data_IF_940199289664
#
_entry.id   IF_940199289664
#
_cell.length_a   1.000
_cell.length_b   1.000
_cell.length_c   1.000
_cell.angle_alpha   90.00
_cell.angle_beta   90.00
_cell.angle_gamma   90.00
#
_symmetry.space_group_name_H-M   'P 1'
#
loop_
_entity.id
_entity.type
_entity.pdbx_description
1 polymer ?
#
# COMPACT_ATOMS: atom_id res chain seq x y z
N UNK A 1 17.59 6.72 6.06
CA UNK A 1 16.75 5.82 5.91
C UNK A 1 16.96 4.94 6.22
N UNK A 2 15.88 4.66 7.23
CA UNK A 2 16.04 3.06 7.98
C UNK A 2 15.50 1.28 6.94
N UNK A 3 16.09 0.90 7.42
CA UNK A 3 15.86 -0.54 6.28
C UNK A 3 15.05 -1.59 7.31
N UNK A 4 13.89 -2.08 6.78
CA UNK A 4 13.29 -3.17 7.67
C UNK A 4 13.63 -4.92 7.07
N UNK A 5 14.15 -4.81 5.54
CA UNK A 5 15.07 -6.36 5.23
C UNK A 5 15.74 -5.76 4.51
N UNK A 6 17.47 -5.95 5.27
CA UNK A 6 18.70 -5.09 4.45
C UNK A 6 18.44 -5.64 3.07
N UNK A 7 18.71 -7.14 3.47
CA UNK A 7 19.39 -8.23 2.11
C UNK A 7 18.11 -8.02 1.03
N UNK A 8 17.09 -7.64 1.36
CA UNK A 8 16.24 -7.23 -0.15
C UNK A 8 16.25 -6.28 -0.47
N UNK A 9 16.18 -4.79 0.25
CA UNK A 9 16.40 -3.50 -0.08
C UNK A 9 17.78 -2.96 -0.50
N UNK A 10 18.96 -3.83 -0.30
CA UNK A 10 19.92 -3.59 -0.94
C UNK A 10 20.56 -4.55 -1.60
N UNK A 11 19.77 -5.76 -2.39
CA UNK A 11 20.19 -7.44 -3.05
C UNK A 11 20.82 -6.18 -4.38
N UNK A 12 21.67 -7.27 -4.70
CA UNK A 12 22.85 -6.60 -5.98
C UNK A 12 21.37 -6.69 -7.27
N UNK A 13 21.40 -6.10 -8.68
CA UNK A 13 20.66 -5.60 -9.81
C UNK A 13 20.32 -7.33 -9.97
N UNK A 14 21.53 -7.82 -10.18
CA UNK A 14 21.53 -9.00 -11.23
C UNK A 14 20.52 -10.00 -10.31
N UNK A 15 20.85 -10.63 -8.91
CA UNK A 15 19.71 -11.19 -8.16
C UNK A 15 18.84 -10.76 -7.96
N UNK A 16 18.46 -9.33 -7.81
CA UNK A 16 17.17 -8.99 -7.92
C UNK A 16 16.61 -9.40 -9.04
N UNK A 17 16.99 -8.82 -10.37
CA UNK A 17 16.08 -9.79 -11.67
C UNK A 17 16.01 -11.26 -11.64
N UNK A 18 16.90 -11.98 -10.79
CA UNK A 18 16.75 -13.49 -11.31
C UNK A 18 15.29 -13.73 -10.55
N UNK A 19 15.74 -12.80 -8.69
CA UNK A 19 14.35 -13.27 -8.07
C UNK A 19 12.88 -12.77 -8.66
N UNK A 20 12.97 -11.56 -9.89
CA UNK A 20 11.69 -11.15 -10.16
C UNK A 20 11.47 -11.85 -10.91
N UNK A 21 12.41 -12.49 -12.17
CA UNK A 21 12.02 -13.17 -13.13
C UNK A 21 11.37 -15.03 -12.86
N UNK A 22 11.52 -15.23 -11.63
CA UNK A 22 11.32 -16.56 -10.62
C UNK A 22 9.88 -16.25 -10.48
N UNK A 23 9.66 -14.95 -9.55
CA UNK A 23 7.94 -14.97 -9.08
C UNK A 23 7.45 -13.93 -10.43
N UNK A 24 7.84 -14.04 -11.17
CA UNK A 24 7.26 -13.39 -12.55
C UNK A 24 6.65 -14.98 -13.25
N UNK A 25 7.38 -15.49 -13.39
CA UNK A 25 7.43 -17.36 -14.13
C UNK A 25 6.32 -18.07 -13.44
N UNK A 26 6.34 -17.83 -11.86
CA UNK A 26 5.33 -18.61 -10.55
C UNK A 26 4.29 -17.92 -11.21
N UNK A 27 4.39 -16.52 -10.99
CA UNK A 27 2.78 -15.60 -11.30
C UNK A 27 1.72 -15.76 -12.46
N UNK A 28 2.68 -16.12 -13.78
CA UNK A 28 1.96 -16.61 -14.81
C UNK A 28 1.72 -17.72 -14.78
N UNK A 29 2.25 -18.62 -14.37
CA UNK A 29 1.72 -20.16 -14.52
C UNK A 29 0.52 -20.14 -13.67
N UNK A 30 0.51 -19.77 -12.60
CA UNK A 30 -0.32 -19.69 -11.63
C UNK A 30 -2.03 -19.02 -11.96
N UNK A 31 -1.84 -18.20 -12.88
CA UNK A 31 -2.92 -17.38 -13.19
C UNK A 31 -3.11 -18.20 -14.73
N UNK A 32 -2.79 -18.75 -15.06
CA UNK A 32 -3.05 -19.58 -16.62
C UNK A 32 -3.41 -20.63 -16.32
N UNK A 33 -3.13 -21.47 -15.38
CA UNK A 33 -4.05 -22.67 -14.79
C UNK A 33 -5.27 -22.53 -14.22
N UNK A 34 -5.30 -21.42 -13.14
CA UNK A 34 -6.44 -21.12 -12.48
C UNK A 34 -7.45 -20.23 -12.93
N UNK A 35 -6.79 -19.35 -13.69
CA UNK A 35 -7.97 -18.05 -14.46
C UNK A 35 -8.63 -18.34 -15.72
N UNK A 36 -9.29 -18.32 -15.85
CA UNK A 36 -10.05 -19.03 -17.66
C UNK A 36 -9.86 -18.23 -18.63
N UNK A 37 -9.85 -16.77 -18.12
CA UNK A 37 -10.01 -15.75 -18.85
C UNK A 37 -8.63 -15.12 -19.20
N UNK A 38 -7.37 -15.73 -18.13
CA UNK A 38 -5.95 -15.40 -18.73
C UNK A 38 -5.14 -16.56 -19.53
N UNK A 39 -6.31 -17.15 -19.66
CA UNK A 39 -5.53 -19.02 -20.11
C UNK A 39 -5.99 -18.61 -21.67
N UNK A 40 -7.16 -18.19 -21.90
CA UNK A 40 -7.82 -18.05 -22.97
C UNK A 40 -6.98 -16.89 -23.98
N UNK A 41 -6.60 -15.84 -23.06
CA UNK A 41 -5.69 -14.81 -23.69
C UNK A 41 -4.66 -14.52 -24.14
N UNK A 42 -3.45 -16.07 -23.27
CA UNK A 42 -2.64 -16.25 -24.00
C UNK A 42 -2.43 -17.18 -24.79
N UNK A 43 -3.34 -17.88 -24.82
CA UNK A 43 -3.95 -18.94 -25.65
C UNK A 43 -3.88 -18.39 -27.11
N UNK A 44 -4.70 -17.23 -27.12
CA UNK A 44 -5.08 -16.47 -28.41
C UNK A 44 -3.89 -15.62 -29.04
N UNK A 45 -2.99 -15.44 -28.21
CA UNK A 45 -1.68 -14.65 -28.56
C UNK A 45 -0.74 -15.63 -28.85
N UNK A 46 -0.55 -17.27 -28.72
CA UNK A 46 0.40 -18.37 -29.01
C UNK A 46 1.64 -18.39 -27.54
N UNK A 47 1.06 -17.25 -26.56
CA UNK A 47 2.05 -17.23 -25.26
C UNK A 47 1.26 -18.34 -24.39
N UNK A 48 2.62 -19.12 -23.92
CA UNK A 48 2.06 -20.22 -22.85
C UNK A 48 3.57 -19.47 -21.71
N UNK A 49 3.58 -19.87 -19.91
CA UNK A 49 4.10 -19.92 -19.06
C UNK A 49 5.38 -20.16 -19.66
N UNK A 50 5.74 -20.89 -20.33
CA UNK A 50 7.49 -21.51 -20.63
C UNK A 50 7.84 -20.96 -21.53
N UNK A 51 7.13 -19.62 -22.26
CA UNK A 51 8.06 -18.33 -23.30
C UNK A 51 7.97 -17.15 -22.06
N UNK A 52 8.09 -17.33 -21.06
CA UNK A 52 8.66 -16.06 -20.06
C UNK A 52 9.86 -16.66 -19.76
N UNK A 53 10.88 -16.41 -20.48
CA UNK A 53 12.16 -16.70 -19.98
C UNK A 53 13.50 -15.35 -19.30
N UNK A 54 12.71 -14.57 -19.73
CA UNK A 54 13.37 -12.90 -19.37
C UNK A 54 12.31 -12.11 -18.77
N UNK A 55 12.55 -10.48 -17.97
CA UNK A 55 11.71 -10.04 -17.44
C UNK A 55 11.05 -9.22 -18.90
N UNK A 56 11.86 -8.96 -19.49
CA UNK A 56 11.05 -8.24 -20.81
C UNK A 56 10.11 -8.88 -21.63
N UNK A 57 9.99 -10.10 -21.36
CA UNK A 57 9.04 -11.41 -21.76
C UNK A 57 7.30 -10.54 -21.76
N UNK A 58 7.40 -9.66 -20.40
CA UNK A 58 6.18 -9.48 -19.65
C UNK A 58 5.76 -8.74 -20.71
N UNK A 59 6.02 -8.00 -21.87
CA UNK A 59 5.23 -7.82 -23.05
C UNK A 59 4.71 -8.52 -24.13
N UNK A 60 5.03 -10.08 -23.93
CA UNK A 60 4.62 -10.97 -24.40
C UNK A 60 3.12 -11.21 -23.86
N UNK A 61 2.56 -10.74 -22.48
CA UNK A 61 1.65 -11.04 -22.23
C UNK A 61 -0.14 -10.59 -22.33
N UNK A 62 -1.22 -10.15 -22.50
CA UNK A 62 -2.17 -10.08 -22.31
C UNK A 62 -2.50 -8.79 -21.55
N UNK A 63 -3.14 -7.87 -21.90
CA UNK A 63 -3.23 -6.72 -20.83
C UNK A 63 -4.62 -6.97 -20.49
N UNK A 64 -4.72 -6.74 -18.87
CA UNK A 64 -6.15 -6.74 -18.41
C UNK A 64 -6.53 -4.81 -18.06
N UNK A 65 -7.83 -5.10 -18.19
CA UNK A 65 -8.55 -3.91 -18.68
C UNK A 65 -9.63 -3.79 -16.73
N UNK A 66 -9.90 -2.54 -16.73
CA UNK A 66 -10.71 -2.50 -15.30
C UNK A 66 -11.92 -2.72 -16.13
N UNK A 67 -12.55 -2.91 -17.15
CA UNK A 67 -13.07 -3.55 -17.71
C UNK A 67 -13.75 -5.09 -17.41
N UNK A 68 -12.57 -5.77 -17.65
CA UNK A 68 -12.36 -6.87 -17.31
C UNK A 68 -12.71 -7.66 -15.60
N UNK A 69 -12.21 -6.67 -14.66
CA UNK A 69 -12.17 -6.85 -13.66
C UNK A 69 -13.85 -6.66 -12.81
N UNK A 70 -14.51 -6.01 -13.93
CA UNK A 70 -16.38 -5.69 -13.67
C UNK A 70 -16.79 -6.98 -13.97
N UNK A 71 -16.35 -7.34 -15.40
CA UNK A 71 -17.22 -8.84 -16.17
C UNK A 71 -16.97 -9.99 -15.26
N UNK A 72 -16.15 -10.14 -14.85
CA UNK A 72 -15.55 -11.66 -14.32
C UNK A 72 -15.67 -11.53 -13.09
N UNK A 73 -16.61 -10.09 -12.14
CA UNK A 73 -16.69 -9.83 -11.06
C UNK A 73 -18.05 -11.00 -10.71
N UNK A 74 -17.99 -11.15 -8.49
CA UNK A 74 -16.53 -10.91 -7.99
C UNK A 74 -15.64 -11.27 -8.18
N UNK A 75 -15.18 -12.88 -8.39
CA UNK A 75 -13.96 -13.99 -7.76
C UNK A 75 -13.94 -14.55 -9.16
N UNK A 76 -14.14 -14.30 -10.14
CA UNK A 76 -13.22 -15.36 -11.07
C UNK A 76 -12.18 -15.08 -11.89
N UNK A 77 -11.64 -13.76 -11.42
CA UNK A 77 -10.12 -13.54 -11.75
C UNK A 77 -9.16 -14.15 -10.63
N UNK A 78 -9.89 -14.68 -9.28
CA UNK A 78 -9.26 -15.19 -8.78
C UNK A 78 -8.12 -16.40 -8.48
N UNK A 79 -7.14 -16.53 -8.76
CA UNK A 79 -5.98 -17.53 -8.77
C UNK A 79 -5.59 -18.58 -7.81
N UNK A 80 -6.83 -18.38 -6.73
CA UNK A 80 -6.56 -19.06 -5.21
C UNK A 80 -8.04 -19.45 -5.31
N UNK A 81 -8.20 -20.49 -4.52
CA UNK A 81 -9.66 -21.06 -4.06
C UNK A 81 -10.00 -20.40 -2.85
N UNK A 82 -11.65 -20.17 -2.78
CA UNK A 82 -11.77 -18.96 -1.73
C UNK A 82 -11.98 -19.51 -0.45
N UNK A 83 -11.45 -20.87 -0.60
CA UNK A 83 -11.27 -21.24 0.97
C UNK A 83 -9.84 -20.83 1.32
N UNK A 84 -8.46 -20.42 0.73
CA UNK A 84 -7.85 -20.13 0.88
C UNK A 84 -7.64 -18.85 1.10
N UNK A 85 -8.87 -17.54 0.64
CA UNK A 85 -9.10 -15.67 0.94
C UNK A 85 -9.29 -15.75 2.10
N UNK A 86 -8.33 -15.58 2.91
CA UNK A 86 -8.58 -14.72 4.17
C UNK A 86 -9.37 -13.05 4.66
N UNK A 87 -9.08 -12.38 3.80
CA UNK A 87 -9.92 -11.26 3.49
C UNK A 87 -9.67 -10.75 1.99
N UNK A 88 -10.87 -9.31 2.02
CA UNK A 88 -11.63 -9.14 0.54
C UNK A 88 -11.27 -7.41 0.48
N UNK A 89 -10.49 -7.22 -0.11
CA UNK A 89 -10.83 -5.52 -0.28
C UNK A 89 -11.33 -5.06 -1.37
N UNK A 90 -12.25 -3.86 -1.91
CA UNK A 90 -12.93 -3.18 -2.88
C UNK A 90 -12.24 -1.77 -3.13
N UNK A 91 -12.36 -1.22 -4.28
CA UNK A 91 -12.27 0.15 -4.71
C UNK A 91 -13.56 0.86 -4.47
N UNK A 92 -13.44 1.92 -4.53
CA UNK A 92 -14.43 2.98 -4.12
C UNK A 92 -15.98 2.85 -4.75
N UNK A 93 -15.34 2.31 -6.01
CA UNK A 93 -16.82 1.92 -6.91
C UNK A 93 -16.81 3.63 -7.94
N UNK A 94 -16.56 4.44 -7.39
CA UNK A 94 -17.03 6.21 -7.91
C UNK A 94 -16.95 5.75 -9.66
N UNK A 95 -16.71 5.01 -10.11
CA UNK A 95 -16.25 5.15 -12.09
C UNK A 95 -17.35 3.78 -12.05
N UNK A 96 -18.36 3.12 -11.05
CA UNK A 96 -19.52 1.88 -11.45
C UNK A 96 -19.27 1.07 -10.14
N UNK A 97 -19.10 0.05 -10.44
CA UNK A 97 -19.61 -1.61 -10.31
C UNK A 97 -17.99 -1.50 -9.42
N UNK A 98 -18.07 -1.75 -8.15
CA UNK A 98 -16.85 -1.99 -7.06
C UNK A 98 -16.01 -3.17 -7.47
N UNK A 99 -14.58 -2.97 -7.44
CA UNK A 99 -13.48 -4.19 -7.84
C UNK A 99 -13.32 -4.70 -6.45
N UNK A 100 -13.15 -6.03 -6.72
CA UNK A 100 -13.27 -6.59 -5.43
C UNK A 100 -11.22 -7.73 -5.36
N UNK A 101 -10.68 -7.39 -4.64
CA UNK A 101 -9.51 -8.38 -4.52
C UNK A 101 -9.15 -9.31 -3.20
N UNK A 102 -9.02 -10.22 -3.21
CA UNK A 102 -9.20 -11.03 -2.35
C UNK A 102 -7.51 -11.59 -1.87
N UNK A 103 -7.25 -12.09 -0.77
CA UNK A 103 -5.76 -12.16 -0.17
C UNK A 103 -5.77 -13.44 0.34
N UNK A 104 -5.31 -13.88 0.49
CA UNK A 104 -4.51 -15.64 0.98
C UNK A 104 -3.83 -14.97 2.24
N UNK A 105 -3.53 -15.67 3.17
CA UNK A 105 -2.50 -15.53 4.33
C UNK A 105 -0.99 -14.68 3.38
N UNK A 106 -0.61 -15.57 2.53
CA UNK A 106 0.65 -14.94 2.15
C UNK A 106 0.63 -13.66 1.12
N UNK A 107 -0.38 -13.01 0.81
CA UNK A 107 -0.63 -11.99 -0.04
C UNK A 107 -0.50 -10.54 1.06
N UNK A 108 -0.87 -11.53 2.21
CA UNK A 108 -1.36 -10.54 3.81
C UNK A 108 0.25 -10.21 4.01
N UNK A 109 0.78 -11.08 4.35
CA UNK A 109 2.26 -11.39 5.27
C UNK A 109 2.96 -9.84 4.21
N UNK A 110 2.82 -10.54 2.74
CA UNK A 110 4.26 -9.81 1.65
C UNK A 110 3.41 -8.36 1.43
N UNK A 111 2.22 -8.58 1.99
CA UNK A 111 2.01 -6.65 1.99
C UNK A 111 2.64 -5.93 3.44
N UNK A 112 2.54 -7.03 4.12
CA UNK A 112 2.68 -6.00 5.38
C UNK A 112 4.46 -6.07 5.30
N UNK A 113 5.09 -6.55 4.95
CA UNK A 113 6.92 -6.44 4.37
C UNK A 113 6.40 -5.31 3.49
N UNK A 114 5.88 -5.17 2.63
CA UNK A 114 5.72 -4.05 2.00
C UNK A 114 5.79 -2.64 2.84
N UNK A 115 5.00 -2.48 3.46
CA UNK A 115 4.12 -1.57 4.44
C UNK A 115 5.41 -1.54 5.50
N UNK A 116 6.03 -2.28 6.01
CA UNK A 116 6.79 -2.51 7.17
C UNK A 116 8.18 -1.69 6.66
N UNK A 117 8.66 -2.30 5.19
CA UNK A 117 9.81 -1.25 4.62
C UNK A 117 9.19 0.25 4.64
N UNK A 118 8.50 0.60 3.86
CA UNK A 118 7.74 1.95 3.72
C UNK A 118 7.87 2.75 5.32
N UNK A 119 7.34 2.31 6.37
CA UNK A 119 7.50 2.72 7.68
C UNK A 119 8.88 2.69 8.31
N UNK A 120 9.64 2.04 7.88
CA UNK A 120 10.96 2.11 7.75
C UNK A 120 12.20 3.26 7.27
N UNK A 121 11.49 3.42 6.03
CA UNK A 121 12.11 3.71 4.92
C UNK A 121 11.68 5.79 5.13
N UNK A 122 10.06 5.94 6.37
CA UNK A 122 10.24 7.19 6.98
C UNK A 122 10.64 7.05 8.46
N UNK A 123 11.51 6.38 8.87
CA UNK A 123 12.57 6.76 10.26
C UNK A 123 11.34 5.63 11.25
N UNK A 124 10.29 4.46 11.17
CA UNK A 124 9.96 4.11 12.15
C UNK A 124 10.73 2.89 12.31
N UNK A 125 10.33 2.55 13.49
CA UNK A 125 11.05 1.02 14.17
C UNK A 125 10.08 0.18 14.87
N UNK A 126 10.36 -0.54 15.99
CA UNK A 126 9.72 -1.05 16.53
C UNK A 126 9.24 -0.08 18.28
N UNK A 127 10.17 0.89 18.47
CA UNK A 127 9.67 1.73 19.16
C UNK A 127 8.71 3.08 18.83
N UNK A 128 8.43 2.80 18.00
CA UNK A 128 7.67 3.91 16.78
C UNK A 128 6.32 3.79 17.06
N UNK A 129 5.54 5.21 17.60
CA UNK A 129 3.89 4.83 17.92
C UNK A 129 2.88 5.26 16.28
N UNK A 130 2.46 4.49 15.63
CA UNK A 130 1.72 4.82 14.43
C UNK A 130 0.19 4.78 14.17
N UNK A 131 0.06 6.05 14.13
CA UNK A 131 -1.50 6.54 14.54
C UNK A 131 -2.18 5.98 12.62
N UNK A 132 -3.07 5.45 12.14
CA UNK A 132 -3.72 5.18 11.28
C UNK A 132 -4.83 5.63 10.87
N UNK A 133 -4.89 6.87 10.39
CA UNK A 133 -6.19 7.93 10.09
C UNK A 133 -6.48 7.47 9.16
N UNK A 134 -6.28 6.19 8.37
CA UNK A 134 -7.08 6.27 7.39
C UNK A 134 -8.05 5.35 7.28
N UNK A 135 -9.51 5.27 6.64
CA UNK A 135 -10.41 4.43 6.93
C UNK A 135 -10.21 2.97 7.17
N UNK A 136 -11.01 2.12 7.86
CA UNK A 136 -10.96 1.12 8.21
C UNK A 136 -11.97 0.27 7.02
N UNK A 137 -12.23 -1.21 6.48
CA UNK A 137 -13.13 -1.47 5.93
C UNK A 137 -13.08 -2.11 4.51
N UNK A 138 -13.56 -1.54 3.57
CA UNK A 138 -12.89 -2.66 2.19
C UNK A 138 -12.00 -1.76 1.30
N UNK A 139 -11.45 -0.83 2.09
CA UNK A 139 -10.39 0.07 1.39
C UNK A 139 -9.16 -0.44 2.00
N UNK A 140 -7.92 0.17 1.03
CA UNK A 140 -7.06 -0.86 1.41
C UNK A 140 -6.07 -0.25 1.83
N UNK A 141 -6.19 1.21 2.10
CA UNK A 141 -4.97 1.85 3.37
C UNK A 141 -4.97 1.49 4.49
N UNK A 142 -6.12 1.94 5.27
CA UNK A 142 -6.07 1.48 6.54
C UNK A 142 -5.77 0.24 7.16
N UNK A 143 -6.20 -1.05 6.78
CA UNK A 143 -5.54 -2.49 6.99
C UNK A 143 -4.34 -2.65 6.35
N UNK A 144 -3.78 -1.85 5.05
CA UNK A 144 -2.08 -2.08 4.79
C UNK A 144 -1.63 -1.34 5.56
N UNK A 145 -1.99 -0.42 6.03
CA UNK A 145 -0.73 0.74 6.90
C UNK A 145 -0.88 -0.05 8.21
N UNK A 146 -1.72 -0.49 9.01
CA UNK A 146 -1.88 -1.05 9.84
C UNK A 146 -1.29 -2.53 10.19
N UNK A 147 -1.39 -3.08 9.12
CA UNK A 147 -0.65 -4.62 9.24
C UNK A 147 1.44 -4.38 8.48
N UNK A 148 1.75 -3.63 8.34
CA UNK A 148 2.77 -2.54 8.07
C UNK A 148 3.49 -2.21 9.30
N UNK A 149 2.61 -1.71 10.26
CA UNK A 149 3.02 -1.00 11.69
C UNK A 149 3.05 -2.29 12.52
N UNK A 150 1.83 -3.16 12.43
CA UNK A 150 2.33 -4.37 13.44
C UNK A 150 3.66 -5.42 12.93
N UNK A 151 3.95 -5.49 11.75
CA UNK A 151 4.87 -6.21 11.09
C UNK A 151 6.02 -5.65 11.37
N UNK A 152 6.30 -4.33 11.37
CA UNK A 152 7.76 -3.94 12.10
C UNK A 152 7.92 -4.08 13.50
N UNK A 153 7.05 -3.80 13.99
CA UNK A 153 6.74 -4.13 15.73
C UNK A 153 6.24 -3.03 16.56
N UNK A 154 6.09 -2.31 15.87
CA UNK A 154 5.43 -1.01 15.93
C UNK A 154 4.35 -0.75 16.73
N UNK A 155 4.02 0.37 17.95
CA UNK A 155 2.43 0.27 18.28
C UNK A 155 1.80 1.02 17.11
N UNK A 156 0.36 -0.07 17.11
CA UNK A 156 -0.53 1.03 16.19
C UNK A 156 -1.83 1.31 17.20
N UNK A 157 -1.95 2.79 16.58
CA UNK A 157 -3.52 3.07 17.01
C UNK A 157 -4.09 4.06 15.95
N UNK A 158 -5.38 2.98 15.69
CA UNK A 158 -5.94 2.31 14.89
C UNK A 158 -7.29 3.16 14.94
N UNK A 159 -7.09 4.91 15.03
CA UNK A 159 -8.39 5.65 14.79
C UNK A 159 -9.31 5.85 13.88
N UNK A 160 -8.66 5.05 12.47
CA UNK A 160 -9.42 5.58 11.81
C UNK A 160 -9.88 7.01 10.81
N UNK A 161 -11.06 6.85 9.86
CA UNK A 161 -10.94 8.45 9.50
C UNK A 161 -12.36 9.14 10.81
N UNK A 162 -12.64 10.57 10.97
CA UNK A 162 -13.21 11.15 10.89
C UNK A 162 -13.09 11.76 12.60
N UNK A 163 -13.52 12.53 13.47
CA UNK A 163 -13.71 13.04 14.93
C UNK A 163 -12.08 13.54 14.78
N UNK A 164 -11.95 14.69 13.90
CA UNK A 164 -10.24 15.44 14.21
C UNK A 164 -9.97 15.78 15.81
N UNK A 165 -10.61 16.35 16.29
CA UNK A 165 -10.17 16.81 17.63
C UNK A 165 -9.95 15.69 18.51
N UNK A 166 -10.27 14.51 18.68
CA UNK A 166 -10.39 13.36 19.26
C UNK A 166 -9.22 12.50 18.71
N UNK A 167 -9.08 12.77 17.54
CA UNK A 167 -7.51 11.97 16.87
C UNK A 167 -6.82 12.81 17.41
N UNK A 168 -6.66 14.54 17.20
CA UNK A 168 -5.26 15.16 17.99
C UNK A 168 -5.03 14.74 19.17
N UNK A 169 -6.13 14.66 20.03
CA UNK A 169 -6.06 14.40 21.63
C UNK A 169 -5.26 13.27 21.65
N UNK A 170 -5.88 11.83 20.87
CA UNK A 170 -5.21 10.85 20.87
C UNK A 170 -3.80 10.28 20.36
N UNK A 171 -3.37 11.40 19.40
CA UNK A 171 -1.85 11.56 19.17
C UNK A 171 -1.21 11.96 20.04
N UNK A 172 -1.28 13.17 20.67
CA UNK A 172 -0.89 13.81 21.77
C UNK A 172 -0.58 13.09 22.98
N UNK A 173 -1.82 12.54 23.27
CA UNK A 173 -1.45 11.58 24.53
C UNK A 173 -0.88 9.90 24.77
N UNK A 174 -1.30 9.59 23.48
CA UNK A 174 -0.25 8.47 23.07
C UNK A 174 1.04 8.50 22.66
N UNK A 175 1.27 10.09 21.92
CA UNK A 175 2.47 9.73 21.71
C UNK A 175 3.05 9.60 20.09
N UNK A 176 1.71 9.46 19.56
CA UNK A 176 2.23 9.36 17.98
C UNK A 176 3.92 9.93 17.09
N UNK A 177 4.31 9.04 16.93
CA UNK A 177 5.41 9.41 16.18
C UNK A 177 5.45 9.54 14.52
N UNK A 178 4.61 8.46 14.15
CA UNK A 178 4.14 8.73 12.75
C UNK A 178 2.86 9.17 12.24
N UNK A 179 2.55 9.56 11.54
CA UNK A 179 0.91 9.45 11.09
C UNK A 179 0.63 8.98 9.69
N UNK A 180 -0.03 8.44 9.67
CA UNK A 180 -0.49 7.53 8.46
C UNK A 180 -1.59 8.12 7.82
N UNK A 181 -1.80 9.37 6.75
CA UNK A 181 -3.88 9.73 6.31
C UNK A 181 -3.66 9.91 5.04
N UNK A 182 -4.44 10.66 4.08
CA UNK A 182 -4.66 11.12 3.25
C UNK A 182 -3.77 12.53 3.29
N UNK A 183 -3.65 12.79 2.73
CA UNK A 183 -2.55 14.10 2.13
C UNK A 183 -3.33 15.39 2.71
N UNK A 184 -4.84 15.27 2.13
CA UNK A 184 -5.65 16.38 2.27
C UNK A 184 -5.91 16.61 3.99
N UNK A 185 -6.44 15.43 4.25
CA UNK A 185 -6.83 14.99 5.78
C UNK A 185 -5.58 15.77 6.60
N UNK A 186 -4.37 15.31 5.84
CA UNK A 186 -2.84 15.69 7.16
C UNK A 186 -2.90 17.73 6.91
N UNK A 187 -3.37 18.37 5.64
CA UNK A 187 -3.69 19.49 6.06
C UNK A 187 -4.41 20.01 6.76
N UNK A 188 -5.59 19.22 6.65
CA UNK A 188 -6.79 19.98 7.48
C UNK A 188 -6.60 19.22 9.22
N UNK A 189 -5.77 18.03 9.46
CA UNK A 189 -5.11 18.51 10.80
C UNK A 189 -4.16 19.16 11.21
N UNK A 190 -3.38 20.01 10.48
CA UNK A 190 -2.73 20.62 10.53
C UNK A 190 -2.79 22.04 10.95
N UNK A 191 -4.07 22.29 10.13
CA UNK A 191 -4.81 23.47 10.92
C UNK A 191 -5.52 23.67 11.79
N UNK A 192 -6.22 22.60 12.12
CA UNK A 192 -7.09 22.10 13.35
C UNK A 192 -5.87 22.07 14.19
N UNK A 193 -4.76 21.91 14.47
CA UNK A 193 -3.90 21.62 14.92
C UNK A 193 -3.11 22.95 15.45
N UNK A 194 -3.11 23.95 14.43
CA UNK A 194 -2.63 25.25 15.12
C UNK A 194 -3.37 25.80 15.46
N UNK A 195 -5.05 25.77 15.18
CA UNK A 195 -6.21 26.49 15.56
C UNK A 195 -6.03 26.42 17.38
N UNK A 196 -5.96 25.13 17.67
CA UNK A 196 -6.05 24.39 19.05
C UNK A 196 -4.56 25.07 19.92
N UNK A 197 -3.71 25.37 18.76
CA UNK A 197 -2.53 25.97 19.92
C UNK A 197 -1.66 24.53 20.43
N UNK A 198 -1.94 23.97 19.74
CA UNK A 198 -1.05 22.20 20.54
C UNK A 198 0.20 21.21 20.02
N UNK A 199 0.67 22.24 18.98
CA UNK A 199 1.30 22.07 18.05
C UNK A 199 3.08 21.53 18.69
N UNK A 200 2.96 22.23 20.15
CA UNK A 200 4.09 22.00 20.61
C UNK A 200 4.22 20.50 21.47
N UNK A 201 2.76 20.51 21.41
CA UNK A 201 2.55 18.76 22.69
C UNK A 201 2.54 17.40 21.56
N UNK A 202 3.03 17.67 19.89
CA UNK A 202 2.99 16.28 19.17
C UNK A 202 4.63 15.94 19.22
N UNK A 203 4.34 14.66 19.65
CA UNK A 203 5.84 14.01 19.27
C UNK A 203 6.07 13.33 17.76
N UNK A 204 5.34 13.97 16.96
CA UNK A 204 5.41 13.38 15.18
C UNK A 204 6.39 13.53 14.64
N UNK A 205 7.29 12.71 13.88
CA UNK A 205 8.60 12.91 13.01
C UNK A 205 8.32 12.89 11.45
N UNK A 206 7.30 11.86 11.30
CA UNK A 206 7.28 11.75 10.24
C UNK A 206 5.54 11.26 9.85
N UNK A 207 5.20 11.85 8.30
CA UNK A 207 3.57 11.13 7.98
C UNK A 207 3.87 10.76 7.17
N UNK A 208 2.91 9.30 6.04
CA UNK A 208 2.82 8.51 5.15
C UNK A 208 1.81 8.91 4.46
N UNK A 209 1.96 9.73 3.06
CA UNK A 209 0.37 9.68 2.71
C UNK A 209 0.07 9.51 1.23
N UNK A 210 -1.02 9.25 1.25
CA UNK A 210 -1.34 8.77 -0.15
C UNK A 210 -2.52 8.93 -0.30
N UNK A 211 -3.14 7.87 -1.62
CA UNK A 211 -4.40 7.58 -1.79
C UNK A 211 -5.12 8.52 -2.28
N UNK A 212 -4.74 9.59 -2.67
CA UNK A 212 -4.50 10.96 -3.94
C UNK A 212 -3.90 11.41 -4.50
N UNK A 213 -3.23 12.30 -5.21
CA UNK A 213 -2.78 12.93 -5.85
C UNK A 213 -2.16 14.31 -5.22
N UNK A 214 -1.27 15.03 -4.81
CA UNK A 214 -0.74 16.21 -3.77
C UNK A 214 0.30 16.56 -4.48
N UNK A 215 0.33 17.82 -4.42
CA UNK A 215 1.76 18.71 -4.78
C UNK A 215 2.90 18.75 -3.89
N UNK A 216 3.78 19.51 -4.46
CA UNK A 216 5.26 19.42 -3.44
C UNK A 216 4.90 21.05 -2.64
N UNK A 217 4.48 21.71 -3.09
CA UNK A 217 2.93 22.94 -2.15
C UNK A 217 2.66 22.42 -0.52
N UNK A 218 1.65 20.97 -1.31
CA UNK A 218 0.69 20.57 0.21
C UNK A 218 1.92 19.91 0.92
N UNK A 219 3.15 19.15 0.58
CA UNK A 219 3.60 18.39 0.60
C UNK A 219 4.73 19.72 2.01
N UNK A 220 5.56 20.35 1.42
CA UNK A 220 5.55 21.71 2.29
C UNK A 220 4.97 22.42 3.61
N UNK A 221 3.59 22.58 3.17
CA UNK A 221 2.03 23.20 4.15
C UNK A 221 2.16 21.97 4.89
N UNK A 222 2.17 21.05 4.81
CA UNK A 222 2.23 19.12 5.71
C UNK A 222 2.95 19.82 7.03
N UNK A 223 4.09 19.77 5.92
CA UNK A 223 5.81 19.72 6.62
C UNK A 223 5.89 20.78 7.73
N UNK A 224 5.46 22.25 6.99
CA UNK A 224 5.75 23.15 8.50
C UNK A 224 4.58 23.09 9.42
N UNK A 225 3.33 22.69 8.94
CA UNK A 225 1.92 22.85 9.93
C UNK A 225 2.10 21.84 11.03
N UNK A 226 2.88 20.59 10.56
CA UNK A 226 2.81 19.62 11.42
C UNK A 226 4.13 19.08 12.08
N UNK A 227 5.17 20.23 11.54
CA UNK A 227 6.50 19.78 12.23
C UNK A 227 7.19 18.57 11.55
N UNK A 228 7.13 17.97 11.00
CA UNK A 228 7.21 16.56 10.72
C UNK A 228 7.81 16.33 9.15
N UNK A 229 8.65 15.37 8.69
CA UNK A 229 8.79 15.02 7.29
C UNK A 229 8.21 14.08 6.73
N UNK A 230 7.38 14.62 5.27
CA UNK A 230 5.92 13.81 4.45
C UNK A 230 6.77 13.14 3.81
N UNK A 231 6.09 11.80 3.55
CA UNK A 231 6.60 10.67 2.35
C UNK A 231 5.29 10.32 1.87
N UNK A 232 5.39 10.25 0.46
CA UNK A 232 4.54 9.48 -0.23
C UNK A 232 4.24 8.10 -0.30
N UNK A 233 3.10 7.49 -0.59
CA UNK A 233 2.74 6.35 -0.25
C UNK A 233 1.68 6.19 -1.74
N UNK A 234 2.14 5.10 -2.89
CA UNK A 234 1.31 4.55 -3.80
C UNK A 234 0.96 3.54 -3.95
N UNK A 235 -0.72 3.24 -4.13
CA UNK A 235 -0.78 1.48 -4.33
C UNK A 235 -2.44 2.04 -5.14
N UNK A 236 -2.91 1.19 -5.46
CA UNK A 236 -4.14 0.38 -5.89
C UNK A 236 -4.77 -0.68 -5.66
N UNK A 237 -5.95 -0.97 -5.70
CA UNK A 237 -6.87 -2.43 -5.08
C UNK A 237 -6.27 -3.35 -6.31
N UNK A 238 -6.27 -2.99 -7.34
CA UNK A 238 -5.46 -3.99 -8.51
C UNK A 238 -4.24 -4.38 -8.27
N UNK A 239 -3.18 -3.45 -7.74
CA UNK A 239 -1.78 -3.82 -6.68
C UNK A 239 -1.29 -4.56 -5.59
N UNK A 240 -2.51 -4.69 -4.98
CA UNK A 240 -2.10 -5.62 -3.74
C UNK A 240 -2.39 -4.39 -2.53
N UNK A 241 -3.19 -2.92 -2.76
CA UNK A 241 -3.12 -1.73 -2.23
C UNK A 241 -1.94 -1.22 -2.02
N UNK A 242 -1.98 0.02 -0.81
CA UNK A 242 -0.30 0.57 -1.20
C UNK A 242 0.94 -0.08 -0.94
N UNK A 243 2.17 0.15 -0.94
CA UNK A 243 3.33 -0.79 -0.99
C UNK A 243 4.28 -0.21 -2.18
N UNK A 244 4.40 0.97 -2.80
CA UNK A 244 5.42 0.98 -3.63
C UNK A 244 5.42 2.97 -2.47
N UNK A 245 6.94 2.95 -2.48
CA UNK A 245 7.15 4.13 -1.43
C UNK A 245 7.77 4.74 -2.75
N UNK A 246 7.23 6.51 -2.57
CA UNK A 246 7.96 7.36 -3.54
C UNK A 246 8.67 7.92 -2.40
N UNK A 247 10.10 8.07 -2.71
CA UNK A 247 11.48 8.72 -1.83
C UNK A 247 11.08 10.15 -2.66
N UNK A 248 11.36 11.24 -2.11
CA UNK A 248 11.18 12.82 -2.29
C UNK A 248 12.19 13.47 -3.31
N UNK A 249 13.12 12.15 -3.50
CA UNK A 249 14.13 13.06 -4.43
C UNK A 249 14.32 12.51 -5.78
N UNK A 250 13.67 11.90 -6.15
CA UNK A 250 13.22 11.24 -7.69
C UNK A 250 12.17 11.36 -8.44
N UNK A 251 11.26 12.16 -8.17
CA UNK A 251 10.50 12.80 -9.14
C UNK A 251 10.18 13.97 -9.99
#
# INVERSE_FOLDING_TARGET
MGMYQPEIETMDRNELEKLQLERLQKQVKNVYENVPMYRERMDKKGVKPEDIKELKDLAKLPFTTKQDLRDYYPFELFAADKKDIVRIHASSGTTGRQIVAGYTRNDLDMWADCMARQIAAAGGDENSVVQVSYGYGLFTGGLGAHGGSERIGAMTIPTSSGNTERQIRLMIELGATHLCCTPSYAMYLGETINEMGVKDQLSLKAGIFGAEPWTEDMRHQIEQSLGIKAYDVYGLTEITGPGVSLSLIHI
#
